data_IF_342044475326
#
_entry.id   IF_342044475326
#
_cell.length_a   1.000
_cell.length_b   1.000
_cell.length_c   1.000
_cell.angle_alpha   90.00
_cell.angle_beta   90.00
_cell.angle_gamma   90.00
#
_symmetry.space_group_name_H-M   'P 1'
#
loop_
_entity.id
_entity.type
_entity.pdbx_description
1 polymer ?
#
# COMPACT_ATOMS: atom_id res chain seq x y z
N UNK A 1 72.50 -75.96 12.60
CA UNK A 1 72.02 -76.29 13.53
C UNK A 1 69.84 -75.91 13.60
N UNK A 2 69.37 -77.56 13.46
CA UNK A 2 67.85 -77.40 13.71
C UNK A 2 66.73 -76.49 13.36
N UNK A 3 65.45 -77.09 12.53
CA UNK A 3 64.01 -76.50 12.44
C UNK A 3 63.19 -77.14 13.74
N UNK A 4 61.82 -76.85 13.80
CA UNK A 4 60.96 -76.22 13.28
C UNK A 4 59.89 -75.89 14.30
N UNK A 5 58.74 -75.31 14.15
CA UNK A 5 56.93 -75.54 14.30
C UNK A 5 56.91 -73.95 15.16
N UNK A 6 55.63 -73.29 14.24
CA UNK A 6 54.62 -73.27 14.10
C UNK A 6 53.34 -73.42 15.27
N UNK A 7 52.38 -72.57 15.41
CA UNK A 7 50.85 -72.33 15.43
C UNK A 7 50.39 -73.04 16.96
N UNK A 8 49.50 -71.71 16.96
CA UNK A 8 48.13 -72.16 17.61
C UNK A 8 47.50 -70.59 18.35
N UNK A 9 46.14 -70.51 18.30
CA UNK A 9 45.49 -69.00 18.95
C UNK A 9 44.29 -68.26 18.24
N UNK A 10 43.09 -68.97 17.77
CA UNK A 10 41.82 -68.83 16.99
C UNK A 10 41.00 -67.97 18.20
N UNK A 11 40.15 -66.92 17.75
CA UNK A 11 39.12 -65.92 18.18
C UNK A 11 38.58 -66.28 19.62
N UNK A 12 38.22 -64.80 19.78
CA UNK A 12 37.35 -64.41 19.51
C UNK A 12 36.70 -62.72 20.30
N UNK A 13 35.88 -61.87 19.01
CA UNK A 13 35.18 -60.82 19.51
C UNK A 13 34.24 -61.03 20.11
N UNK A 14 33.85 -60.94 21.52
CA UNK A 14 32.59 -60.66 22.39
C UNK A 14 31.58 -60.12 21.38
N UNK A 15 30.74 -60.79 21.41
CA UNK A 15 28.96 -60.26 20.59
C UNK A 15 28.55 -59.12 21.22
N UNK A 16 28.66 -58.42 22.54
CA UNK A 16 27.82 -58.62 23.81
C UNK A 16 27.98 -56.77 23.60
N UNK A 17 28.46 -55.98 22.90
CA UNK A 17 28.44 -54.70 22.59
C UNK A 17 27.49 -54.35 21.00
N UNK A 18 27.10 -54.45 20.49
CA UNK A 18 26.19 -54.64 19.22
C UNK A 18 25.15 -54.26 19.45
N UNK A 19 23.90 -55.39 20.66
CA UNK A 19 22.76 -54.99 20.59
C UNK A 19 22.35 -54.13 21.31
N UNK A 20 22.82 -53.15 21.78
CA UNK A 20 21.98 -52.54 22.69
C UNK A 20 22.11 -50.79 21.56
N UNK A 21 22.20 -50.37 20.08
CA UNK A 21 21.83 -49.53 19.66
C UNK A 21 20.76 -49.47 18.63
N UNK A 22 19.81 -51.10 18.88
CA UNK A 22 18.83 -51.19 18.05
C UNK A 22 17.34 -50.73 18.47
N UNK A 23 17.06 -50.60 20.38
CA UNK A 23 15.70 -50.17 20.07
C UNK A 23 15.32 -48.90 21.62
N UNK A 24 15.90 -47.87 20.59
CA UNK A 24 15.67 -46.22 21.42
C UNK A 24 15.95 -45.69 20.64
N UNK A 25 15.08 -45.96 19.52
CA UNK A 25 14.51 -45.32 18.11
C UNK A 25 13.25 -44.78 19.09
N UNK A 26 13.65 -43.70 20.06
CA UNK A 26 12.51 -42.68 20.52
C UNK A 26 11.43 -42.45 19.59
N UNK A 27 10.19 -43.43 20.05
CA UNK A 27 8.88 -43.36 19.04
C UNK A 27 8.47 -41.43 19.37
N UNK A 28 9.35 -40.78 18.55
CA UNK A 28 8.51 -39.50 18.33
C UNK A 28 7.56 -39.20 18.01
N UNK A 29 6.38 -39.22 18.56
CA UNK A 29 5.32 -39.19 18.58
C UNK A 29 5.41 -37.83 17.39
N UNK A 30 5.52 -38.27 16.11
CA UNK A 30 5.15 -36.97 15.11
C UNK A 30 3.65 -36.49 14.84
N UNK A 31 3.38 -34.86 15.62
CA UNK A 31 2.47 -34.32 15.54
C UNK A 31 2.11 -34.52 13.61
N UNK A 32 0.75 -35.06 13.75
CA UNK A 32 0.08 -35.29 12.32
C UNK A 32 0.59 -34.30 11.47
N UNK A 33 0.78 -33.96 9.78
CA UNK A 33 1.14 -32.67 9.48
C UNK A 33 0.06 -31.38 9.57
N UNK A 34 -1.21 -32.46 9.47
CA UNK A 34 -2.51 -31.64 9.51
C UNK A 34 -2.48 -30.87 10.65
N UNK A 35 -2.23 -30.93 11.68
CA UNK A 35 -2.60 -30.52 13.55
C UNK A 35 -0.97 -29.51 13.46
N UNK A 36 -0.33 -29.75 12.92
CA UNK A 36 0.90 -28.86 12.65
C UNK A 36 1.02 -27.43 11.72
N UNK A 37 -0.32 -27.80 10.36
CA UNK A 37 -0.32 -26.91 9.66
C UNK A 37 -1.41 -25.90 10.58
N UNK A 38 -2.69 -26.16 10.77
CA UNK A 38 -3.76 -25.59 11.59
C UNK A 38 -2.92 -24.67 13.19
N UNK A 39 -1.54 -25.25 13.70
CA UNK A 39 -0.85 -24.48 15.01
C UNK A 39 -0.07 -23.19 13.95
N UNK A 40 0.55 -23.55 12.93
CA UNK A 40 1.17 -22.65 12.10
C UNK A 40 0.40 -21.33 11.50
N UNK A 41 -1.36 -22.03 11.32
CA UNK A 41 -1.94 -20.94 10.48
C UNK A 41 -2.40 -20.16 11.10
N UNK A 42 -2.40 -20.05 12.50
CA UNK A 42 -2.90 -19.00 13.80
C UNK A 42 -1.69 -18.38 14.45
N UNK A 43 -0.37 -18.28 14.01
CA UNK A 43 0.59 -17.68 13.95
C UNK A 43 0.69 -16.74 13.53
N UNK A 44 1.01 -15.28 14.06
CA UNK A 44 1.22 -14.38 13.08
C UNK A 44 2.26 -14.08 12.20
N UNK A 45 2.26 -13.83 10.80
CA UNK A 45 2.90 -13.81 10.24
C UNK A 45 4.52 -13.74 10.10
N UNK A 46 4.93 -12.94 11.04
CA UNK A 46 6.32 -12.78 11.86
C UNK A 46 6.89 -13.83 12.07
N UNK A 47 5.89 -14.92 12.92
CA UNK A 47 6.45 -16.29 13.15
C UNK A 47 6.94 -17.33 12.05
N UNK A 48 5.37 -16.97 11.26
CA UNK A 48 5.94 -17.18 9.68
C UNK A 48 7.01 -17.57 8.93
N UNK A 49 7.08 -16.45 9.11
CA UNK A 49 8.33 -15.61 7.94
C UNK A 49 9.94 -16.17 8.92
N UNK A 50 9.48 -16.73 10.22
CA UNK A 50 10.55 -17.27 10.87
C UNK A 50 11.01 -18.52 10.63
N UNK A 51 9.96 -19.09 10.50
CA UNK A 51 9.72 -20.46 10.33
C UNK A 51 9.84 -20.93 8.70
N UNK A 52 9.77 -20.09 8.09
CA UNK A 52 10.10 -20.10 6.45
C UNK A 52 11.38 -20.45 6.29
N UNK A 53 12.23 -19.60 7.24
CA UNK A 53 13.79 -18.61 6.81
C UNK A 53 14.89 -20.13 7.15
N UNK A 54 14.27 -20.81 8.61
CA UNK A 54 14.93 -21.98 9.27
C UNK A 54 15.05 -23.39 8.50
N UNK A 55 13.82 -23.49 7.77
CA UNK A 55 13.51 -24.84 7.25
C UNK A 55 12.94 -24.92 5.78
N UNK A 56 13.80 -25.62 4.73
CA UNK A 56 12.92 -25.76 3.74
C UNK A 56 12.25 -26.58 3.27
N UNK A 57 11.48 -27.53 4.29
CA UNK A 57 10.74 -28.21 4.70
C UNK A 57 9.27 -27.40 4.79
N UNK A 58 9.80 -26.47 6.35
CA UNK A 58 8.28 -25.44 6.65
C UNK A 58 7.76 -24.62 5.73
N UNK A 59 9.47 -23.93 4.63
CA UNK A 59 9.01 -22.83 3.76
C UNK A 59 8.36 -23.68 2.53
N UNK A 60 8.43 -24.94 1.99
CA UNK A 60 7.21 -25.84 1.02
C UNK A 60 6.08 -25.91 1.50
N UNK A 61 5.71 -26.22 2.74
CA UNK A 61 4.35 -26.14 3.40
C UNK A 61 3.28 -25.20 3.76
N UNK A 62 4.20 -23.87 4.27
CA UNK A 62 3.51 -22.86 4.53
C UNK A 62 3.56 -22.13 2.81
N UNK A 63 4.29 -22.55 2.11
CA UNK A 63 3.66 -22.03 1.15
C UNK A 63 2.71 -22.84 -0.02
N UNK A 64 2.59 -23.61 0.34
CA UNK A 64 1.18 -24.82 -0.25
C UNK A 64 -0.12 -23.94 -0.32
N UNK A 65 -0.66 -24.22 -1.14
CA UNK A 65 -2.36 -23.40 -1.66
C UNK A 65 -3.03 -23.97 -0.72
N UNK A 66 -2.59 -24.80 -0.19
CA UNK A 66 -3.61 -25.26 1.51
C UNK A 66 -3.27 -24.02 2.43
N UNK A 67 -2.35 -24.21 2.96
CA UNK A 67 -2.27 -23.25 4.41
C UNK A 67 -2.41 -21.85 3.78
N UNK A 68 -2.25 -21.49 2.67
CA UNK A 68 -2.22 -19.98 2.21
C UNK A 68 -3.78 -19.85 2.51
N UNK A 69 -4.42 -20.67 1.66
CA UNK A 69 -6.20 -20.92 2.08
C UNK A 69 -6.57 -20.77 3.20
N UNK A 70 -5.60 -21.49 4.21
CA UNK A 70 -6.16 -21.54 5.30
C UNK A 70 -5.20 -20.33 6.59
N UNK A 71 -4.44 -20.14 6.10
CA UNK A 71 -4.23 -18.59 6.57
C UNK A 71 -5.31 -17.57 6.75
N UNK A 72 -5.58 -17.23 5.17
CA UNK A 72 -6.55 -16.37 5.04
C UNK A 72 -8.06 -16.69 5.68
N UNK A 73 -8.20 -17.51 5.90
CA UNK A 73 -9.88 -18.14 6.20
C UNK A 73 -9.37 -17.78 8.08
N UNK A 74 -8.13 -17.80 8.39
CA UNK A 74 -8.24 -17.57 9.79
C UNK A 74 -7.58 -15.96 10.01
N UNK A 75 -7.24 -15.02 9.20
CA UNK A 75 -6.73 -13.96 9.11
C UNK A 75 -7.04 -13.13 8.00
N UNK A 76 -8.93 -13.05 7.84
CA UNK A 76 -9.59 -12.28 6.55
C UNK A 76 -8.79 -10.71 5.94
N UNK A 77 -8.82 -10.27 7.42
CA UNK A 77 -7.96 -8.60 7.29
C UNK A 77 -6.98 -8.48 7.91
N UNK A 78 -5.83 -8.02 7.27
CA UNK A 78 -4.40 -7.43 8.16
C UNK A 78 -5.04 -6.25 8.08
N UNK A 79 -4.81 -5.98 9.88
CA UNK A 79 -5.33 -4.78 10.19
C UNK A 79 -4.21 -3.57 10.41
N UNK A 80 -3.24 -4.25 9.73
CA UNK A 80 -1.89 -3.18 9.54
C UNK A 80 -1.68 -2.06 7.80
N UNK A 81 -1.69 -0.85 8.30
CA UNK A 81 -1.55 0.34 7.14
C UNK A 81 -1.06 1.61 7.61
N UNK A 82 -0.73 2.28 6.44
CA UNK A 82 -0.50 3.70 6.48
C UNK A 82 -0.92 4.65 5.99
N UNK A 83 -1.08 6.00 5.83
CA UNK A 83 -1.16 7.16 5.11
C UNK A 83 0.24 7.56 4.73
N UNK A 84 0.83 7.55 3.86
CA UNK A 84 1.89 8.14 3.66
C UNK A 84 1.65 9.17 2.42
N UNK A 85 2.47 10.34 3.29
CA UNK A 85 3.12 11.44 2.30
C UNK A 85 3.50 11.35 0.96
N UNK A 86 2.95 11.87 -0.05
CA UNK A 86 3.03 11.75 -1.55
C UNK A 86 3.57 13.02 -1.65
N UNK A 87 4.99 13.47 -1.41
CA UNK A 87 5.62 14.02 -1.79
C UNK A 87 7.13 14.12 -2.66
N UNK A 88 7.27 14.25 -3.74
CA UNK A 88 8.48 14.44 -4.37
C UNK A 88 8.89 15.65 -3.85
N UNK A 89 10.54 15.10 -3.46
CA UNK A 89 11.48 15.93 -3.25
C UNK A 89 12.09 16.59 -1.85
N UNK A 90 10.40 16.73 -0.76
CA UNK A 90 10.78 17.83 0.32
C UNK A 90 10.65 16.89 1.94
N UNK A 91 9.75 15.34 1.60
CA UNK A 91 9.95 14.50 2.31
C UNK A 91 10.23 12.90 2.52
N UNK A 92 10.93 12.43 3.36
CA UNK A 92 11.81 11.09 2.90
C UNK A 92 10.64 10.24 2.96
N UNK A 93 10.83 8.53 3.50
CA UNK A 93 9.61 8.13 3.53
C UNK A 93 8.71 7.83 4.92
N UNK A 94 7.78 8.99 4.63
CA UNK A 94 7.03 9.43 5.75
C UNK A 94 5.35 8.99 5.54
N UNK A 95 5.65 8.55 7.26
CA UNK A 95 3.55 8.57 6.99
C UNK A 95 2.85 9.33 8.10
N UNK A 96 1.85 9.85 7.79
CA UNK A 96 0.78 10.72 8.30
C UNK A 96 0.09 10.10 9.86
N UNK A 97 -0.18 8.98 9.22
CA UNK A 97 -0.94 7.97 10.16
C UNK A 97 -0.53 6.50 9.60
N UNK A 98 0.03 5.56 10.85
CA UNK A 98 0.06 4.35 10.75
C UNK A 98 -0.22 3.20 11.84
N UNK A 99 -1.06 2.68 11.48
CA UNK A 99 -1.72 1.59 12.41
C UNK A 99 -0.90 0.41 12.21
N UNK A 100 -0.40 -0.15 13.35
CA UNK A 100 0.65 -1.37 13.46
C UNK A 100 -0.34 -2.21 14.21
N UNK A 101 -1.28 -2.71 13.68
CA UNK A 101 -1.70 -4.13 14.60
C UNK A 101 -0.98 -5.31 15.03
N UNK A 102 -1.34 -5.84 15.95
CA UNK A 102 -0.62 -6.87 17.08
C UNK A 102 -1.04 -8.31 16.21
N UNK A 103 -1.97 -8.25 15.66
CA UNK A 103 -2.87 -9.68 15.26
C UNK A 103 -1.83 -10.56 14.27
N UNK A 104 -2.17 -9.67 13.14
CA UNK A 104 -1.81 -10.97 11.67
C UNK A 104 -0.38 -10.19 11.47
N UNK A 105 0.55 -9.01 11.72
CA UNK A 105 1.69 -9.29 11.23
C UNK A 105 2.70 -8.58 12.66
N UNK A 106 2.03 -8.48 13.47
CA UNK A 106 2.98 -7.90 14.74
C UNK A 106 4.54 -6.87 14.50
N UNK A 107 4.02 -6.15 13.52
CA UNK A 107 5.29 -4.82 13.40
C UNK A 107 4.88 -3.69 13.80
N UNK A 108 5.85 -4.02 15.11
CA UNK A 108 5.95 -2.93 15.98
C UNK A 108 6.90 -1.10 15.44
N UNK A 109 6.67 -0.97 13.80
CA UNK A 109 7.68 0.23 13.87
C UNK A 109 7.27 0.63 12.39
N UNK A 110 7.47 2.31 11.90
CA UNK A 110 7.09 2.93 10.94
C UNK A 110 7.45 2.07 9.53
N UNK A 111 6.72 2.18 8.64
CA UNK A 111 7.42 1.64 7.35
C UNK A 111 8.43 1.89 7.20
N UNK A 112 8.96 3.03 7.27
CA UNK A 112 10.57 3.77 6.88
C UNK A 112 11.66 2.55 7.70
N UNK A 113 11.31 2.00 8.90
CA UNK A 113 12.23 1.14 9.45
C UNK A 113 12.59 0.15 8.79
N UNK A 114 11.51 -0.71 7.84
CA UNK A 114 11.69 -1.79 7.32
C UNK A 114 12.54 -1.46 6.36
N UNK A 115 12.33 -0.43 5.88
CA UNK A 115 13.02 0.41 4.36
C UNK A 115 14.69 0.43 4.58
N UNK A 116 14.92 0.80 5.90
CA UNK A 116 16.31 1.47 5.84
C UNK A 116 17.09 0.31 7.32
N UNK A 117 18.13 0.43 7.14
CA UNK A 117 19.19 0.61 6.21
C UNK A 117 18.72 -0.36 4.45
N UNK A 118 18.56 0.56 3.22
CA UNK A 118 18.37 0.13 2.06
C UNK A 118 19.41 -0.85 1.79
N UNK A 119 18.93 -2.31 1.70
CA UNK A 119 20.54 -3.68 1.52
C UNK A 119 21.54 -3.02 0.11
N UNK A 120 20.58 -2.51 -1.35
CA UNK A 120 21.79 -2.37 -2.21
C UNK A 120 22.32 -1.23 -1.98
N UNK A 121 21.73 -0.27 -0.75
CA UNK A 121 23.11 1.06 -0.62
C UNK A 121 23.06 0.86 0.90
N UNK A 122 23.65 -0.19 1.77
CA UNK A 122 23.55 0.24 3.27
C UNK A 122 24.56 1.11 3.89
N UNK A 123 25.16 1.78 2.86
CA UNK A 123 26.45 2.66 3.28
C UNK A 123 25.78 3.96 2.57
N UNK A 124 24.96 4.67 2.41
CA UNK A 124 23.94 6.11 2.00
C UNK A 124 23.86 6.35 3.20
N UNK A 125 24.08 7.52 3.62
CA UNK A 125 24.30 8.15 4.86
C UNK A 125 23.28 8.98 5.28
N UNK A 126 22.12 8.78 4.88
CA UNK A 126 20.92 9.88 4.64
C UNK A 126 19.52 9.48 4.38
N UNK A 127 18.74 9.63 5.35
CA UNK A 127 16.86 8.89 5.28
C UNK A 127 16.39 9.74 3.92
N UNK A 128 17.25 11.18 4.03
CA UNK A 128 16.73 12.44 2.44
C UNK A 128 17.20 11.74 1.15
N UNK A 129 17.94 10.76 1.11
CA UNK A 129 18.04 10.28 -0.53
C UNK A 129 16.72 9.36 -0.90
N UNK A 130 15.83 8.74 -0.16
CA UNK A 130 14.60 7.71 0.00
C UNK A 130 13.31 8.23 -0.19
N UNK A 131 12.92 8.50 -1.31
CA UNK A 131 11.26 8.70 -1.34
C UNK A 131 10.46 8.32 -1.51
N UNK A 132 9.33 8.28 -1.29
CA UNK A 132 7.98 7.28 -1.51
C UNK A 132 7.46 7.75 -2.57
N UNK A 133 7.38 6.40 -3.23
CA UNK A 133 6.24 7.00 -4.78
C UNK A 133 4.95 7.01 -4.99
N UNK A 134 4.92 5.36 -4.80
CA UNK A 134 3.34 4.89 -4.90
C UNK A 134 3.27 3.41 -3.95
N UNK A 135 2.62 2.89 -3.74
CA UNK A 135 2.18 1.93 -2.82
C UNK A 135 0.94 0.97 -3.62
N UNK A 136 0.87 -0.60 -3.85
CA UNK A 136 0.08 -1.63 -3.70
C UNK A 136 -0.17 -2.49 -3.55
N UNK A 137 -0.95 -2.91 -2.56
CA UNK A 137 -1.06 -4.03 -2.38
C UNK A 137 0.34 -4.99 -1.31
N UNK A 138 0.77 -4.15 -0.26
CA UNK A 138 1.55 -4.17 0.21
C UNK A 138 3.34 -4.29 -0.50
N UNK A 139 3.30 -3.88 -1.76
CA UNK A 139 4.42 -3.60 -2.50
C UNK A 139 4.52 -1.88 -2.39
N UNK A 140 5.67 -1.09 -2.29
CA UNK A 140 6.12 -0.07 -2.40
C UNK A 140 7.21 0.44 -3.33
N UNK A 141 6.64 1.31 -4.08
CA UNK A 141 7.95 1.79 -5.12
C UNK A 141 8.48 3.25 -4.48
N UNK A 142 9.99 3.10 -4.34
CA UNK A 142 10.81 4.15 -3.84
C UNK A 142 11.67 4.41 -5.05
N UNK A 143 11.91 6.18 -4.99
CA UNK A 143 13.06 6.65 -5.82
C UNK A 143 14.50 6.81 -5.01
N UNK A 144 15.67 6.12 -5.17
CA UNK A 144 16.64 6.33 -4.74
C UNK A 144 17.75 7.83 -5.47
N UNK A 145 17.61 8.72 -4.85
CA UNK A 145 18.67 9.55 -4.98
C UNK A 145 19.98 9.54 -4.62
N UNK A 146 21.33 8.82 -5.78
CA UNK A 146 22.26 8.79 -5.38
C UNK A 146 23.28 10.03 -6.06
N UNK A 147 22.56 10.94 -6.67
CA UNK A 147 23.36 12.33 -6.81
C UNK A 147 22.05 13.15 -7.06
N UNK A 148 22.23 14.27 -7.69
CA UNK A 148 20.55 15.12 -8.41
C UNK A 148 20.14 14.76 -9.86
N UNK A 149 21.27 13.95 -10.50
CA UNK A 149 21.30 13.45 -11.60
C UNK A 149 20.70 11.96 -11.42
N UNK A 150 21.13 11.26 -10.54
CA UNK A 150 21.28 10.23 -11.24
C UNK A 150 20.11 9.28 -9.70
N UNK A 151 18.99 8.95 -10.12
CA UNK A 151 17.67 8.37 -9.69
C UNK A 151 17.36 7.03 -10.02
N UNK A 152 17.44 5.79 -9.13
CA UNK A 152 17.20 4.63 -9.20
C UNK A 152 15.61 4.31 -8.70
N UNK A 153 15.20 3.79 -9.22
CA UNK A 153 13.67 2.73 -9.13
C UNK A 153 13.78 1.61 -8.35
N UNK A 154 13.45 1.24 -7.36
CA UNK A 154 12.79 0.01 -6.96
C UNK A 154 11.24 -0.05 -6.48
N UNK A 155 11.00 -1.50 -6.83
CA UNK A 155 9.53 -2.08 -5.77
C UNK A 155 9.91 -3.30 -5.64
N UNK A 156 9.59 -3.34 -4.26
CA UNK A 156 9.76 -4.29 -3.10
C UNK A 156 8.50 -3.94 -1.91
N UNK A 157 8.74 -5.06 -1.30
CA UNK A 157 7.93 -5.68 -0.24
C UNK A 157 9.01 -5.12 0.95
N UNK A 158 9.03 -3.74 1.93
CA UNK A 158 9.99 -3.38 3.09
C UNK A 158 9.65 -4.26 3.67
N UNK A 159 8.44 -4.96 4.23
CA UNK A 159 8.64 -6.05 5.59
C UNK A 159 9.73 -7.51 5.20
N UNK A 160 9.70 -8.25 3.59
CA UNK A 160 10.08 -9.22 3.37
C UNK A 160 11.43 -8.96 2.73
N UNK A 161 11.64 -7.40 2.82
CA UNK A 161 13.30 -6.96 2.32
C UNK A 161 13.63 -7.62 0.73
N UNK A 162 12.34 -7.73 0.13
CA UNK A 162 12.77 -8.06 -1.19
C UNK A 162 12.48 -6.96 -2.15
N UNK A 163 13.48 -6.54 -2.91
CA UNK A 163 13.34 -5.33 -3.81
C UNK A 163 13.69 -6.05 -5.53
N UNK A 164 13.30 -5.04 -6.39
CA UNK A 164 13.80 -5.32 -7.52
C UNK A 164 13.70 -3.96 -8.03
N UNK A 165 14.95 -3.33 -8.68
CA UNK A 165 15.32 -2.63 -9.67
C UNK A 165 14.58 -2.37 -10.41
N UNK A 166 13.93 -1.13 -11.04
CA UNK A 166 13.02 -0.78 -12.16
C UNK A 166 14.12 -0.15 -13.22
N UNK A 167 14.28 -0.72 -14.31
CA UNK A 167 14.86 0.11 -15.24
C UNK A 167 14.77 1.67 -15.75
N UNK A 168 15.44 2.70 -16.35
CA UNK A 168 15.04 3.58 -16.41
C UNK A 168 14.05 3.18 -17.38
N UNK A 169 13.01 4.25 -18.09
CA UNK A 169 12.11 4.46 -19.04
C UNK A 169 12.94 4.64 -20.32
N UNK A 170 12.71 4.40 -21.84
CA UNK A 170 12.98 4.81 -23.05
C UNK A 170 13.45 6.78 -22.88
N UNK A 171 12.22 6.99 -22.53
CA UNK A 171 12.06 8.89 -22.41
C UNK A 171 11.62 8.89 -20.91
N UNK A 172 12.06 10.55 -20.96
CA UNK A 172 11.95 11.47 -19.36
C UNK A 172 10.32 11.53 -19.43
N UNK A 173 10.16 10.59 -18.51
CA UNK A 173 8.43 10.64 -17.40
C UNK A 173 8.74 11.01 -16.27
N UNK A 174 7.89 10.99 -16.04
CA UNK A 174 6.89 12.02 -14.57
C UNK A 174 6.62 10.29 -14.02
N UNK A 175 7.08 10.10 -12.38
CA UNK A 175 6.39 8.62 -11.86
C UNK A 175 4.83 9.51 -11.23
N UNK A 176 4.10 8.07 -11.67
CA UNK A 176 2.69 8.38 -11.42
C UNK A 176 2.10 7.66 -10.68
N UNK A 177 2.30 5.70 -10.49
CA UNK A 177 1.74 5.43 -9.88
C UNK A 177 1.89 3.82 -10.26
N UNK A 178 1.93 2.93 -8.94
CA UNK A 178 1.91 1.58 -8.86
C UNK A 178 0.90 0.86 -8.62
N UNK A 179 0.87 -0.32 -9.48
CA UNK A 179 -0.69 -1.46 -9.44
C UNK A 179 -0.44 -2.53 -9.51
N UNK A 180 -0.98 -3.39 -8.68
CA UNK A 180 -0.74 -4.79 -8.89
C UNK A 180 -1.66 -5.43 -9.15
N UNK A 181 -1.71 -7.01 -9.60
CA UNK A 181 -2.38 -8.09 -9.62
C UNK A 181 -2.32 -8.90 -8.55
N UNK A 182 -3.75 -9.09 -8.52
CA UNK A 182 -3.96 -10.17 -7.06
C UNK A 182 -4.88 -11.27 -7.23
N UNK A 183 -3.83 -12.12 -7.46
CA UNK A 183 -5.48 -13.45 -7.89
C UNK A 183 -5.25 -14.34 -6.33
N UNK A 184 -6.61 -14.51 -6.03
CA UNK A 184 -6.34 -15.49 -4.78
C UNK A 184 -5.53 -14.90 -3.57
N UNK A 185 -5.41 -13.65 -3.50
CA UNK A 185 -5.45 -13.20 -2.29
C UNK A 185 -3.71 -12.79 -2.38
N UNK A 186 -3.27 -13.39 -3.56
CA UNK A 186 -1.80 -12.77 -3.25
C UNK A 186 -1.19 -12.19 -4.75
N UNK A 187 -0.29 -11.33 -4.53
CA UNK A 187 0.45 -10.57 -5.98
C UNK A 187 0.81 -11.30 -6.71
N UNK A 188 0.46 -11.62 -7.85
CA UNK A 188 0.95 -12.09 -8.87
C UNK A 188 2.15 -11.36 -10.13
N UNK A 189 1.38 -10.26 -10.28
CA UNK A 189 1.90 -8.89 -10.97
C UNK A 189 2.01 -7.89 -10.57
N UNK A 190 2.96 -6.55 -10.89
CA UNK A 190 2.66 -5.32 -10.72
C UNK A 190 3.29 -4.83 -12.29
N UNK A 191 2.98 -3.41 -11.79
CA UNK A 191 3.11 -2.44 -13.44
C UNK A 191 3.61 -1.15 -13.08
N UNK A 192 4.41 -0.91 -13.25
CA UNK A 192 5.08 0.71 -13.17
C UNK A 192 4.31 1.80 -13.74
N UNK A 193 3.74 2.66 -13.77
CA UNK A 193 3.21 3.65 -14.31
C UNK A 193 4.55 5.04 -14.41
N UNK A 194 4.14 5.37 -15.48
CA UNK A 194 5.33 6.70 -15.78
C UNK A 194 4.61 7.51 -16.65
N UNK A 195 4.14 8.71 -15.87
CA UNK A 195 3.24 9.49 -17.80
C UNK A 195 4.73 10.71 -18.42
N UNK A 196 4.12 10.66 -19.16
CA UNK A 196 5.05 11.67 -20.21
C UNK A 196 4.73 13.05 -20.39
N UNK A 197 5.69 13.67 -20.86
CA UNK A 197 4.94 15.61 -21.38
C UNK A 197 4.00 15.04 -22.37
N UNK A 198 2.61 15.30 -22.19
CA UNK A 198 1.51 15.39 -22.98
C UNK A 198 1.70 16.38 -24.20
N UNK A 199 1.63 16.29 -25.56
CA UNK A 199 1.48 17.45 -26.44
C UNK A 199 -0.08 17.69 -26.98
N UNK A 200 -0.94 17.06 -26.17
CA UNK A 200 -1.76 16.56 -26.70
C UNK A 200 -2.94 16.40 -25.79
N UNK A 201 -4.12 17.75 -25.81
CA UNK A 201 -5.19 17.44 -24.72
C UNK A 201 -5.90 16.31 -24.66
N UNK A 202 -5.92 15.47 -25.47
CA UNK A 202 -6.86 14.08 -25.40
C UNK A 202 -6.38 12.88 -25.00
N UNK A 203 -4.68 12.95 -24.99
CA UNK A 203 -4.55 11.48 -24.90
C UNK A 203 -3.46 11.38 -23.89
N UNK A 204 -3.91 10.81 -22.74
CA UNK A 204 -2.29 10.90 -21.88
C UNK A 204 -1.53 9.36 -22.38
N UNK A 205 -0.10 9.78 -22.27
CA UNK A 205 0.63 9.31 -22.82
C UNK A 205 1.68 8.52 -21.41
N UNK A 206 1.73 7.20 -21.77
CA UNK A 206 2.60 6.31 -20.86
C UNK A 206 3.39 5.34 -20.71
N UNK A 207 4.54 5.52 -19.85
CA UNK A 207 5.39 4.14 -20.08
C UNK A 207 4.52 3.58 -18.76
N UNK A 208 4.91 2.34 -19.75
CA UNK A 208 4.44 0.81 -18.44
C UNK A 208 5.26 -0.18 -18.24
N UNK A 209 5.82 -0.30 -17.11
CA UNK A 209 6.57 -1.46 -17.18
C UNK A 209 6.34 -2.75 -16.44
N UNK A 210 6.02 -4.11 -17.18
CA UNK A 210 5.73 -5.01 -16.63
C UNK A 210 6.75 -5.66 -15.70
N UNK A 211 6.24 -6.47 -14.41
CA UNK A 211 7.16 -7.44 -13.57
C UNK A 211 7.07 -8.69 -14.12
N UNK A 212 6.12 -8.65 -15.41
CA UNK A 212 6.01 -10.29 -16.28
C UNK A 212 7.06 -10.17 -17.27
N UNK A 213 7.02 -9.08 -17.68
CA UNK A 213 8.35 -9.95 -18.66
C UNK A 213 9.54 -8.82 -18.40
N UNK A 214 9.53 -7.82 -17.48
CA UNK A 214 10.93 -6.95 -17.24
C UNK A 214 11.24 -5.84 -18.22
N UNK A 215 9.66 -5.32 -19.01
CA UNK A 215 10.22 -4.45 -20.61
C UNK A 215 9.11 -3.09 -19.89
N UNK A 216 9.43 -2.08 -20.81
CA UNK A 216 8.57 -0.95 -20.84
C UNK A 216 7.96 -0.91 -21.85
N UNK A 217 6.80 -0.57 -21.94
CA UNK A 217 5.81 -0.62 -22.85
C UNK A 217 5.07 0.61 -22.71
N UNK A 218 5.14 1.68 -23.94
CA UNK A 218 4.65 2.75 -24.35
C UNK A 218 2.83 2.78 -25.25
N UNK A 219 2.40 3.44 -23.99
CA UNK A 219 0.40 3.46 -24.44
C UNK A 219 -0.12 5.01 -24.93
N UNK A 220 -0.92 5.30 -25.73
CA UNK A 220 -1.26 6.24 -25.95
C UNK A 220 -2.69 6.04 -25.37
N UNK A 221 -3.52 6.53 -24.07
CA UNK A 221 -4.63 6.52 -23.76
C UNK A 221 -5.95 7.58 -24.20
N UNK A 222 -6.49 7.19 -24.72
CA UNK A 222 -7.87 8.39 -24.64
C UNK A 222 -8.36 8.92 -23.71
N UNK A 223 -8.08 9.92 -23.82
CA UNK A 223 -9.01 10.50 -22.39
C UNK A 223 -9.66 12.09 -23.05
N UNK A 224 -10.71 12.21 -22.46
CA UNK A 224 -11.68 13.28 -22.85
C UNK A 224 -11.28 14.70 -22.13
N UNK A 225 -10.78 14.65 -21.48
CA UNK A 225 -10.19 15.84 -20.34
C UNK A 225 -8.54 15.43 -20.87
N UNK A 226 -7.42 16.67 -20.74
CA UNK A 226 -6.17 16.64 -20.10
C UNK A 226 -5.87 16.10 -19.03
N UNK A 227 -4.65 15.31 -19.30
CA UNK A 227 -3.99 14.48 -17.72
C UNK A 227 -2.90 14.95 -17.86
N UNK A 228 -2.47 15.77 -16.86
CA UNK A 228 -1.05 16.10 -16.35
C UNK A 228 -0.48 15.30 -15.78
N UNK A 229 -0.61 13.66 -14.84
CA UNK A 229 -0.27 13.18 -14.00
C UNK A 229 0.63 13.72 -13.14
N UNK A 230 0.57 15.51 -13.18
CA UNK A 230 1.01 15.69 -11.67
C UNK A 230 0.83 15.19 -10.32
N UNK A 231 -0.58 15.21 -10.09
CA UNK A 231 -1.32 15.10 -8.81
C UNK A 231 -0.89 12.76 -9.11
N UNK A 232 -0.74 12.96 -7.76
CA UNK A 232 -0.43 11.51 -7.13
C UNK A 232 -1.95 10.36 -7.49
N UNK A 233 -2.37 9.47 -7.99
CA UNK A 233 -3.47 8.75 -8.11
C UNK A 233 -3.62 8.29 -7.21
N UNK A 234 -5.18 7.69 -6.56
CA UNK A 234 -5.63 6.79 -6.07
C UNK A 234 -5.39 5.28 -6.79
N UNK A 235 -4.92 4.37 -6.39
CA UNK A 235 -4.94 2.97 -7.23
C UNK A 235 -5.82 2.09 -6.26
N UNK A 236 -6.49 1.18 -6.62
CA UNK A 236 -7.04 0.50 -5.91
C UNK A 236 -7.53 -1.28 -7.61
N UNK A 237 -7.19 -2.31 -7.40
CA UNK A 237 -8.08 -3.37 -8.36
C UNK A 237 -6.98 -3.23 -9.45
N UNK A 238 -5.99 -2.91 -9.85
CA UNK A 238 -4.58 -2.51 -11.41
C UNK A 238 -5.77 -1.61 -12.01
N UNK A 239 -6.32 -0.62 -11.25
CA UNK A 239 -6.98 0.24 -11.80
C UNK A 239 -5.79 1.96 -10.99
N UNK A 240 -5.76 2.73 -12.09
CA UNK A 240 -5.31 4.26 -11.01
C UNK A 240 -6.77 5.43 -11.64
N UNK A 241 -7.06 5.78 -10.61
CA UNK A 241 -7.65 7.62 -10.55
C UNK A 241 -7.24 8.04 -10.16
N UNK A 242 -6.62 9.08 -11.19
CA UNK A 242 -6.15 10.81 -11.48
C UNK A 242 -6.98 11.41 -10.83
N UNK A 243 -7.08 12.78 -9.94
CA UNK A 243 -7.31 14.02 -10.41
C UNK A 243 -6.57 15.30 -11.23
N UNK A 244 -7.71 15.58 -11.55
CA UNK A 244 -7.38 16.77 -12.76
C UNK A 244 -8.32 17.60 -12.99
N UNK A 245 -7.54 18.95 -12.72
CA UNK A 245 -8.35 20.08 -12.60
C UNK A 245 -8.60 20.63 -14.21
N UNK A 246 -9.81 21.23 -14.28
CA UNK A 246 -10.24 22.07 -15.10
C UNK A 246 -9.61 23.11 -15.98
N UNK A 247 -8.79 23.09 -16.76
CA UNK A 247 -7.99 23.79 -17.26
C UNK A 247 -8.28 24.52 -18.69
N UNK A 248 -9.89 24.04 -18.86
CA UNK A 248 -10.29 25.20 -19.89
C UNK A 248 -10.27 26.76 -19.24
N UNK A 249 -9.12 27.28 -20.43
CA UNK A 249 -8.76 28.78 -20.17
C UNK A 249 -9.59 29.73 -19.87
N UNK A 250 -9.10 30.23 -18.56
CA UNK A 250 -9.82 31.25 -17.92
C UNK A 250 -10.28 32.20 -19.83
N UNK A 251 -11.37 32.10 -20.13
CA UNK A 251 -12.32 33.04 -20.62
C UNK A 251 -13.14 34.04 -19.78
N UNK A 252 -12.36 35.36 -19.36
CA UNK A 252 -12.82 36.58 -18.84
C UNK A 252 -13.99 36.80 -19.10
N UNK A 253 -14.95 35.78 -19.17
CA UNK A 253 -16.41 36.74 -19.70
C UNK A 253 -17.13 36.48 -18.64
N UNK A 254 -17.67 37.42 -17.16
CA UNK A 254 -18.59 37.61 -16.21
C UNK A 254 -20.18 36.76 -16.71
N UNK A 255 -19.73 35.32 -16.87
CA UNK A 255 -21.37 34.78 -16.71
C UNK A 255 -21.10 33.77 -16.14
N UNK A 256 -21.91 33.28 -14.65
CA UNK A 256 -21.77 32.26 -13.87
C UNK A 256 -22.40 31.31 -14.57
N UNK A 257 -21.67 30.45 -14.80
CA UNK A 257 -21.40 28.81 -14.69
C UNK A 257 -20.50 27.70 -14.28
N UNK A 258 -20.66 27.17 -12.94
CA UNK A 258 -19.74 26.78 -12.37
C UNK A 258 -18.59 26.23 -13.02
N UNK A 259 -17.31 26.68 -13.30
CA UNK A 259 -16.37 25.53 -13.77
C UNK A 259 -16.15 24.22 -13.11
N UNK A 260 -16.19 23.03 -13.73
CA UNK A 260 -16.44 21.41 -13.33
C UNK A 260 -15.13 21.48 -12.44
N UNK A 261 -15.14 21.53 -10.81
CA UNK A 261 -13.89 21.85 -9.92
C UNK A 261 -12.91 20.37 -9.92
N UNK A 262 -13.00 19.82 -11.33
CA UNK A 262 -11.95 18.50 -11.92
C UNK A 262 -12.99 17.61 -12.40
N UNK A 263 -11.82 16.51 -12.97
CA UNK A 263 -12.42 15.32 -13.39
C UNK A 263 -11.44 14.61 -12.53
N UNK A 264 -12.25 13.37 -12.21
CA UNK A 264 -11.42 11.93 -11.96
C UNK A 264 -11.48 11.37 -12.99
N UNK A 265 -9.97 10.69 -13.96
CA UNK A 265 -9.41 9.63 -14.63
C UNK A 265 -8.96 8.78 -14.03
N UNK A 266 -10.01 7.53 -14.23
CA UNK A 266 -10.04 6.21 -14.08
C UNK A 266 -9.42 4.91 -15.26
N UNK A 267 -8.08 4.92 -15.17
CA UNK A 267 -7.57 3.85 -16.24
C UNK A 267 -6.95 2.52 -15.85
N UNK A 268 -7.86 0.98 -16.02
CA UNK A 268 -7.37 0.04 -15.73
C UNK A 268 -6.17 -0.50 -16.63
N UNK A 269 -4.75 -0.24 -15.68
CA UNK A 269 -3.79 -0.91 -16.52
C UNK A 269 -3.63 -2.66 -16.90
N UNK A 270 -4.51 -3.32 -16.14
CA UNK A 270 -4.49 -4.81 -16.62
C UNK A 270 -5.84 -5.26 -17.60
N UNK A 271 -6.44 -4.23 -18.34
CA UNK A 271 -7.39 -4.46 -19.02
C UNK A 271 -6.73 -4.33 -20.68
N UNK A 272 -7.95 -4.47 -21.19
CA UNK A 272 -7.60 -4.41 -22.76
C UNK A 272 -7.56 -2.89 -23.67
N UNK A 273 -8.55 -2.31 -23.11
CA UNK A 273 -9.31 -0.92 -23.42
C UNK A 273 -8.05 0.01 -23.22
N UNK A 274 -8.06 0.86 -24.48
CA UNK A 274 -6.76 2.57 -24.57
C UNK A 274 -7.75 3.28 -24.28
N UNK A 275 -9.06 3.26 -23.68
CA UNK A 275 -9.66 4.68 -23.04
C UNK A 275 -10.08 4.72 -21.77
N UNK A 276 -9.75 5.86 -21.27
CA UNK A 276 -10.11 6.27 -20.07
C UNK A 276 -10.99 6.27 -19.98
N UNK A 277 -11.77 6.08 -18.09
CA UNK A 277 -13.66 6.78 -18.27
C UNK A 277 -12.88 8.09 -17.15
N UNK A 278 -13.81 9.37 -17.71
CA UNK A 278 -13.58 10.15 -17.19
C UNK A 278 -14.60 10.57 -16.23
N UNK A 279 -15.28 11.06 -14.97
CA UNK A 279 -15.94 11.49 -14.31
C UNK A 279 -15.72 12.78 -13.57
N UNK A 280 -17.14 13.44 -14.00
CA UNK A 280 -16.69 14.70 -13.01
C UNK A 280 -16.87 14.62 -11.53
N UNK A 281 -15.93 15.44 -10.61
CA UNK A 281 -16.21 15.21 -9.52
C UNK A 281 -17.31 15.76 -9.36
N UNK A 282 -18.38 16.08 -7.42
CA UNK A 282 -19.30 16.45 -7.39
C UNK A 282 -19.03 18.08 -7.29
N UNK A 283 -19.74 18.70 -8.00
CA UNK A 283 -20.05 20.21 -7.78
C UNK A 283 -19.62 20.89 -6.48
N UNK A 284 -19.01 21.33 -6.05
CA UNK A 284 -18.97 22.15 -4.47
C UNK A 284 -20.09 23.58 -4.59
N UNK A 285 -20.54 23.79 -3.65
CA UNK A 285 -21.55 24.82 -3.60
C UNK A 285 -20.46 26.32 -3.58
N UNK A 286 -19.35 25.75 -3.09
CA UNK A 286 -18.81 27.21 -2.91
C UNK A 286 -17.07 26.59 -3.03
N UNK A 287 -16.21 27.72 -3.70
CA UNK A 287 -14.76 27.63 -4.42
C UNK A 287 -13.90 27.51 -2.87
N UNK A 288 -14.20 27.29 -1.85
CA UNK A 288 -13.40 27.38 -0.33
C UNK A 288 -13.54 25.71 0.04
N UNK A 289 -14.45 24.80 -0.79
CA UNK A 289 -14.53 23.82 -0.47
C UNK A 289 -13.19 22.56 0.31
N UNK A 290 -13.08 21.83 1.10
CA UNK A 290 -11.89 21.28 1.67
C UNK A 290 -12.14 20.18 1.36
N UNK A 291 -11.42 19.23 0.74
CA UNK A 291 -11.71 18.14 -0.19
C UNK A 291 -10.59 17.14 0.36
N UNK A 292 -11.22 15.44 0.16
CA UNK A 292 -9.69 14.39 -0.09
C UNK A 292 -10.32 13.20 -0.87
N UNK A 293 -9.50 12.80 -1.84
CA UNK A 293 -9.75 12.02 -2.53
C UNK A 293 -8.94 10.81 -1.86
N UNK A 294 -9.85 9.58 -1.53
CA UNK A 294 -9.45 8.07 -0.65
C UNK A 294 -9.61 6.94 -1.48
N UNK A 295 -9.44 5.95 -0.73
CA UNK A 295 -9.61 4.69 -0.83
C UNK A 295 -10.50 4.26 0.54
N UNK A 296 -11.69 3.47 0.58
CA UNK A 296 -12.52 2.59 1.86
C UNK A 296 -12.73 1.08 1.29
N UNK A 297 -12.67 -0.18 1.74
CA UNK A 297 -13.24 -0.71 1.39
C UNK A 297 -13.33 -1.51 -0.38
N UNK A 298 -12.03 -0.91 -0.93
CA UNK A 298 -12.50 -1.40 -2.07
C UNK A 298 -12.97 -0.29 -3.07
N UNK A 299 -13.37 0.30 -2.43
CA UNK A 299 -14.10 1.48 -3.25
C UNK A 299 -13.09 3.18 -3.24
N UNK A 300 -13.02 3.90 -4.44
CA UNK A 300 -13.16 5.36 -4.27
C UNK A 300 -14.02 6.09 -3.65
N UNK A 301 -13.29 6.97 -2.55
CA UNK A 301 -14.22 7.84 -1.51
C UNK A 301 -13.79 9.16 -1.94
N UNK A 302 -14.87 10.04 -2.31
CA UNK A 302 -14.52 11.47 -2.09
C UNK A 302 -15.05 12.73 -0.98
N UNK A 303 -14.24 13.16 -0.57
CA UNK A 303 -14.99 13.84 1.14
C UNK A 303 -15.54 15.29 0.83
N UNK A 304 -16.15 15.75 1.48
CA UNK A 304 -15.97 17.25 1.38
C UNK A 304 -16.47 18.02 2.31
N UNK A 305 -15.68 18.75 3.06
CA UNK A 305 -16.16 19.72 4.20
C UNK A 305 -16.34 21.41 4.00
N UNK A 306 -17.84 21.36 3.56
CA UNK A 306 -17.80 22.97 3.57
C UNK A 306 -18.88 23.41 4.51
N UNK A 307 -17.77 24.56 4.99
CA UNK A 307 -18.56 25.63 6.37
C UNK A 307 -18.08 24.08 7.47
N UNK A 308 -19.48 23.21 7.94
CA UNK A 308 -19.58 22.57 9.03
C UNK A 308 -20.31 21.58 7.69
N UNK A 309 -20.60 21.38 7.03
CA UNK A 309 -21.36 20.04 6.16
C UNK A 309 -20.48 19.59 5.95
N UNK A 310 -20.24 17.66 6.15
CA UNK A 310 -19.44 16.94 5.76
C UNK A 310 -20.26 16.09 5.08
N UNK A 311 -19.77 16.11 3.76
CA UNK A 311 -20.48 14.54 2.78
C UNK A 311 -19.23 13.92 2.45
N UNK A 312 -19.92 12.49 2.00
CA UNK A 312 -18.97 11.80 1.97
C UNK A 312 -19.91 10.85 0.71
N UNK A 313 -18.79 10.79 -0.72
CA UNK A 313 -19.46 9.98 -1.86
C UNK A 313 -18.25 8.62 -2.08
N UNK A 314 -19.12 7.80 -2.80
CA UNK A 314 -18.70 6.56 -3.31
C UNK A 314 -19.11 6.32 -4.98
N UNK A 315 -17.46 6.30 -5.12
CA UNK A 315 -17.61 6.20 -7.03
C UNK A 315 -18.23 4.37 -6.99
N UNK A 316 -19.35 4.11 -7.78
CA UNK A 316 -19.93 3.27 -7.95
C UNK A 316 -20.15 2.75 -9.49
N UNK A 317 -19.97 1.96 -9.98
CA UNK A 317 -20.09 1.68 -11.43
C UNK A 317 -21.58 0.97 -11.62
N UNK A 318 -22.58 1.83 -12.61
CA UNK A 318 -23.57 1.23 -12.76
C UNK A 318 -23.62 -0.25 -13.93
N UNK A 319 -24.14 -1.31 -13.30
CA UNK A 319 -24.49 -2.31 -13.84
C UNK A 319 -25.37 -2.82 -14.71
N UNK A 320 -25.65 -1.31 -15.70
CA UNK A 320 -26.93 -1.65 -16.80
C UNK A 320 -25.79 -1.24 -18.10
N UNK A 321 -25.90 -1.87 -19.07
CA UNK A 321 -24.93 -1.59 -20.47
C UNK A 321 -24.16 -0.64 -20.67
N UNK A 322 -22.93 -0.37 -20.26
CA UNK A 322 -22.39 0.56 -20.39
C UNK A 322 -21.76 1.13 -18.84
N UNK A 323 -21.06 0.69 -18.18
CA UNK A 323 -19.92 0.63 -17.19
C UNK A 323 -19.89 2.18 -17.19
N UNK A 324 -20.80 2.98 -16.72
CA UNK A 324 -20.73 4.88 -16.25
C UNK A 324 -20.39 4.36 -14.99
N UNK A 325 -19.10 5.48 -14.78
CA UNK A 325 -19.09 5.37 -13.72
C UNK A 325 -19.55 6.67 -12.90
N UNK A 326 -20.29 6.79 -11.45
CA UNK A 326 -20.75 8.04 -10.84
C UNK A 326 -21.04 8.47 -9.57
N UNK A 327 -20.71 9.58 -8.74
CA UNK A 327 -20.58 9.40 -7.44
C UNK A 327 -22.15 9.38 -6.91
N UNK A 328 -21.88 8.15 -5.65
CA UNK A 328 -23.41 8.05 -4.74
C UNK A 328 -22.74 8.67 -3.96
N UNK A 329 -23.68 9.31 -3.07
CA UNK A 329 -23.65 9.69 -1.70
C UNK A 329 -23.51 8.72 -0.48
N UNK A 330 -22.67 8.42 0.05
CA UNK A 330 -22.37 7.07 0.66
C UNK A 330 -23.26 7.01 2.14
N UNK A 331 -23.85 8.29 2.42
CA UNK A 331 -24.67 8.86 3.39
C UNK A 331 -25.53 10.17 3.74
N UNK A 332 -26.48 10.40 4.53
CA UNK A 332 -27.11 11.75 4.46
C UNK A 332 -26.10 12.47 5.06
N UNK A 333 -25.83 14.14 4.46
CA UNK A 333 -24.77 14.81 4.92
C UNK A 333 -24.91 15.45 6.49
N UNK A 334 -23.70 15.47 7.23
CA UNK A 334 -23.79 15.47 8.39
C UNK A 334 -23.54 17.03 8.92
N UNK A 335 -23.93 17.74 9.21
CA UNK A 335 -24.11 19.19 10.44
C UNK A 335 -22.77 18.39 11.05
N UNK A 336 -21.31 19.40 11.32
CA UNK A 336 -20.98 18.93 12.31
C UNK A 336 -20.97 19.75 13.49
N UNK A 337 -21.61 20.89 13.39
CA UNK A 337 -21.92 21.94 14.43
C UNK A 337 -23.11 21.08 15.39
N UNK A 338 -24.14 20.43 15.12
CA UNK A 338 -25.12 20.31 15.26
C UNK A 338 -24.76 18.89 16.36
N UNK A 339 -23.59 18.01 15.80
CA UNK A 339 -23.24 17.06 16.75
C UNK A 339 -21.97 17.57 17.75
N UNK A 340 -21.96 18.33 18.03
CA UNK A 340 -20.88 19.44 18.81
C UNK A 340 -19.11 19.32 18.83
N UNK A 341 -19.29 18.96 16.98
CA UNK A 341 -18.00 19.35 16.58
C UNK A 341 -18.13 20.47 15.67
N UNK A 342 -18.01 21.64 16.49
CA UNK A 342 -17.19 22.83 15.74
C UNK A 342 -16.09 23.44 15.51
N UNK A 343 -15.22 22.06 14.63
CA UNK A 343 -13.56 22.85 14.41
C UNK A 343 -13.05 23.08 13.52
N UNK A 344 -12.72 23.82 12.48
CA UNK A 344 -11.99 23.90 11.25
C UNK A 344 -11.16 22.95 11.15
N UNK A 345 -11.95 21.66 9.91
CA UNK A 345 -10.69 20.79 10.00
C UNK A 345 -10.61 20.54 8.33
N UNK A 346 -10.09 19.51 7.84
CA UNK A 346 -9.66 19.82 6.39
C UNK A 346 -9.55 17.64 6.66
N UNK A 347 -10.10 16.79 5.72
CA UNK A 347 -9.96 15.76 5.54
C UNK A 347 -9.31 15.23 4.98
N UNK A 348 -8.61 14.21 5.59
CA UNK A 348 -7.13 13.35 5.58
C UNK A 348 -7.87 11.87 4.34
N UNK A 349 -8.48 11.53 4.64
CA UNK A 349 -8.50 10.07 4.77
C UNK A 349 -9.68 9.14 4.87
N UNK A 350 -10.49 8.25 4.72
CA UNK A 350 -11.20 7.16 4.88
C UNK A 350 -10.54 5.98 5.53
N UNK A 351 -10.64 5.14 6.60
CA UNK A 351 -10.28 4.09 6.83
C UNK A 351 -10.30 3.27 5.94
N UNK A 352 -9.35 2.51 5.62
CA UNK A 352 -9.10 1.48 4.42
C UNK A 352 -10.10 0.61 4.17
N UNK A 353 -10.43 0.22 5.78
CA UNK A 353 -11.09 -1.32 6.33
C UNK A 353 -12.48 -0.89 6.90
N UNK A 354 -12.72 0.03 7.40
CA UNK A 354 -14.09 1.09 7.81
C UNK A 354 -14.62 1.85 7.31
N UNK A 355 -15.29 2.28 6.53
CA UNK A 355 -16.14 2.94 5.69
C UNK A 355 -16.87 4.44 6.58
N UNK A 356 -17.06 3.84 8.12
CA UNK A 356 -17.53 4.69 9.14
C UNK A 356 -16.53 5.42 9.85
N UNK A 357 -15.27 4.95 9.75
CA UNK A 357 -14.12 6.07 9.76
C UNK A 357 -13.64 6.90 9.21
N UNK A 358 -13.00 7.95 9.75
CA UNK A 358 -12.66 9.11 8.76
C UNK A 358 -11.83 10.00 9.55
N UNK A 359 -10.72 10.25 8.89
CA UNK A 359 -9.15 11.46 9.46
C UNK A 359 -9.54 12.42 8.88
N UNK A 360 -9.51 13.37 9.95
CA UNK A 360 -9.58 14.99 9.71
C UNK A 360 -8.45 15.48 10.34
N UNK A 361 -7.62 16.47 9.73
CA UNK A 361 -6.68 17.57 10.25
C UNK A 361 -7.38 18.69 10.86
N UNK A 362 -7.75 18.77 12.65
CA UNK A 362 -8.38 20.06 13.01
C UNK A 362 -6.72 21.30 12.90
N UNK A 363 -7.41 22.12 12.03
CA UNK A 363 -6.53 23.61 11.91
C UNK A 363 -5.85 24.43 13.35
N UNK A 364 -7.13 23.96 13.99
CA UNK A 364 -7.04 24.98 15.43
C UNK A 364 -6.25 24.57 16.68
N UNK A 365 -6.67 23.04 16.63
CA UNK A 365 -5.69 21.60 17.63
C UNK A 365 -4.25 21.57 16.84
N UNK A 366 -3.97 21.72 16.02
CA UNK A 366 -2.63 21.58 15.17
C UNK A 366 -2.71 19.89 15.49
N UNK A 367 -3.48 19.06 14.96
CA UNK A 367 -3.93 17.43 15.54
C UNK A 367 -4.91 16.69 14.29
N UNK A 368 -4.50 15.27 14.13
CA UNK A 368 -5.30 14.07 13.92
C UNK A 368 -6.52 14.52 14.42
N UNK A 369 -7.49 14.20 13.59
CA UNK A 369 -8.89 14.03 14.18
C UNK A 369 -9.77 12.56 14.09
N UNK A 370 -10.12 11.64 14.65
CA UNK A 370 -10.99 10.33 14.32
C UNK A 370 -12.34 10.47 14.47
N UNK A 371 -13.26 10.74 13.29
CA UNK A 371 -14.33 11.01 13.51
C UNK A 371 -14.79 9.32 12.93
N UNK A 372 -16.16 8.91 13.76
CA UNK A 372 -16.99 7.70 13.55
C UNK A 372 -18.28 8.67 13.10
N UNK A 373 -18.56 8.22 11.33
CA UNK A 373 -19.44 8.75 10.65
C UNK A 373 -21.44 7.60 11.31
N UNK A 374 -21.13 6.99 12.17
CA UNK A 374 -22.30 6.11 12.43
C UNK A 374 -22.52 6.50 14.13
N UNK A 375 -21.51 6.69 14.75
CA UNK A 375 -21.99 7.13 15.96
C UNK A 375 -21.77 8.69 15.84
N UNK A 376 -21.41 9.51 15.24
CA UNK A 376 -20.83 10.69 15.26
C UNK A 376 -20.19 11.37 16.04
N UNK A 377 -19.39 10.70 16.60
CA UNK A 377 -17.91 10.48 17.48
C UNK A 377 -17.15 11.08 16.82
N UNK A 378 -16.30 12.29 17.65
CA UNK A 378 -15.50 12.34 16.83
C UNK A 378 -14.17 13.00 17.87
N UNK A 379 -13.11 12.37 17.81
CA UNK A 379 -11.81 12.59 18.52
C UNK A 379 -10.73 13.15 18.44
N UNK A 380 -10.18 14.04 19.14
CA UNK A 380 -8.90 14.86 18.94
C UNK A 380 -7.98 14.34 19.42
N UNK A 381 -6.95 13.50 18.54
CA UNK A 381 -5.32 13.12 19.31
C UNK A 381 -4.46 13.96 19.47
N UNK A 382 -4.04 14.19 20.72
CA UNK A 382 -2.91 14.60 21.14
C UNK A 382 -1.50 13.33 20.90
N UNK A 383 -0.47 14.37 20.50
CA UNK A 383 1.11 13.95 20.31
C UNK A 383 0.99 12.34 21.51
N UNK A 384 1.17 11.49 21.42
CA UNK A 384 1.64 10.75 22.25
C UNK A 384 2.94 10.07 21.69
N UNK A 385 3.93 10.21 22.81
CA UNK A 385 5.49 10.03 22.13
C UNK A 385 5.53 8.22 22.20
N UNK A 386 4.73 8.09 23.25
CA UNK A 386 4.20 6.26 23.13
C UNK A 386 3.06 5.76 22.28
N UNK A 387 3.41 4.79 22.05
CA UNK A 387 2.08 4.01 21.65
C UNK A 387 0.79 4.02 22.31
N UNK A 388 -0.37 4.27 21.64
CA UNK A 388 -2.01 4.16 22.02
C UNK A 388 -2.21 3.23 21.73
N UNK A 389 -2.37 2.42 22.72
CA UNK A 389 -3.04 1.63 22.68
C UNK A 389 -4.55 1.57 22.25
N UNK A 390 -5.04 1.77 20.93
CA UNK A 390 -6.15 1.70 20.10
C UNK A 390 -7.26 0.73 20.85
N UNK A 391 -8.53 1.26 21.64
CA UNK A 391 -9.35 -0.08 22.20
C UNK A 391 -9.44 -0.86 21.59
N UNK A 392 -9.44 -1.70 20.40
CA UNK A 392 -8.94 -2.46 19.37
C UNK A 392 -7.89 -3.32 19.27
N UNK A 393 -6.88 -2.97 20.19
CA UNK A 393 -5.56 -4.10 20.32
C UNK A 393 -4.31 -3.45 19.39
N UNK A 394 -4.74 -2.81 18.46
CA UNK A 394 -3.50 -2.05 17.39
C UNK A 394 -2.92 -0.95 18.52
N UNK A 395 -1.94 -0.86 18.13
CA UNK A 395 -1.24 0.96 18.25
C UNK A 395 -1.28 1.70 16.84
N UNK A 396 -1.44 3.06 17.33
CA UNK A 396 -1.80 4.03 16.17
C UNK A 396 -1.08 5.25 16.71
N UNK A 397 -0.77 5.47 15.59
CA UNK A 397 0.90 6.85 15.92
C UNK A 397 0.46 8.03 14.64
N UNK A 398 0.76 8.85 14.92
CA UNK A 398 -0.37 10.16 13.98
C UNK A 398 1.33 11.20 14.07
N UNK A 399 1.78 11.83 12.69
CA UNK A 399 2.74 12.32 12.91
C UNK A 399 2.36 13.97 12.48
N UNK A 400 2.14 14.08 13.59
CA UNK A 400 1.48 16.41 13.97
C UNK A 400 2.49 16.91 13.64
N UNK A 401 3.87 16.55 13.07
CA UNK A 401 4.96 17.57 12.09
C UNK A 401 4.50 17.68 11.29
N UNK A 402 4.89 16.82 10.21
CA UNK A 402 4.67 16.59 9.00
C UNK A 402 3.57 16.85 8.11
N UNK A 403 2.40 16.14 9.31
CA UNK A 403 1.26 16.86 8.64
C UNK A 403 0.77 17.93 8.76
N UNK A 404 1.17 18.77 9.51
CA UNK A 404 0.85 20.41 9.74
C UNK A 404 1.57 20.77 8.95
N UNK A 405 3.34 20.75 8.57
CA UNK A 405 3.37 20.94 7.46
C UNK A 405 3.13 20.98 5.79
N UNK A 406 2.67 19.65 5.74
CA UNK A 406 1.48 19.36 4.31
C UNK A 406 0.22 19.94 4.27
N UNK A 407 -0.23 20.13 5.20
CA UNK A 407 -1.31 21.01 5.52
C UNK A 407 -0.95 22.52 5.54
N UNK A 408 0.17 23.00 5.68
CA UNK A 408 0.33 24.26 5.46
C UNK A 408 0.65 24.96 4.29
N UNK A 409 1.03 23.63 2.92
CA UNK A 409 0.95 23.84 1.68
C UNK A 409 -0.41 24.73 1.33
N UNK A 410 -1.24 23.92 1.75
CA UNK A 410 -3.14 24.19 1.14
C UNK A 410 -3.87 25.54 1.95
N UNK A 411 -2.84 25.86 2.50
CA UNK A 411 -2.69 27.38 3.60
C UNK A 411 -3.33 28.93 2.24
N UNK A 412 -2.51 29.18 0.90
CA UNK A 412 -2.15 29.89 -0.17
C UNK A 412 -2.77 29.42 -1.22
N UNK A 413 -3.28 28.16 -1.73
CA UNK A 413 -3.63 27.26 -2.36
C UNK A 413 -5.19 28.09 -2.72
N UNK A 414 -5.49 29.06 -4.13
CA UNK A 414 -6.96 29.57 -3.87
C UNK A 414 -7.97 28.06 -4.39
N UNK A 415 -8.49 27.59 -3.63
CA UNK A 415 -9.46 27.35 -3.54
C UNK A 415 -10.20 26.11 -4.69
N UNK A 416 -8.94 25.17 -4.96
CA UNK A 416 -9.49 23.48 -6.03
C UNK A 416 -8.25 22.94 -5.45
N UNK A 417 -8.06 22.62 -4.34
CA UNK A 417 -6.72 21.47 -4.08
C UNK A 417 -7.47 20.34 -2.98
N UNK A 418 -6.96 19.45 -3.83
CA UNK A 418 -7.37 17.62 -3.69
C UNK A 418 -6.66 17.19 -2.43
N UNK A 419 -6.88 16.73 -1.20
CA UNK A 419 -6.09 16.01 -0.40
C UNK A 419 -5.78 15.22 -0.72
N UNK A 420 -5.23 14.24 -1.19
CA UNK A 420 -4.53 13.05 -1.36
C UNK A 420 -3.41 12.50 -0.60
N UNK A 421 -3.77 11.67 0.39
CA UNK A 421 -2.33 10.33 0.85
C UNK A 421 -2.78 9.15 0.41
N UNK A 422 -1.40 8.54 0.09
CA UNK A 422 -0.94 6.84 -0.68
C UNK A 422 -1.61 6.39 0.56
N UNK A 423 -2.90 4.94 0.79
CA UNK A 423 -2.98 4.04 1.15
C UNK A 423 -1.86 2.90 1.18
N UNK A 424 -1.04 2.87 2.42
CA UNK A 424 -0.35 1.70 2.16
C UNK A 424 -0.60 0.58 3.04
N UNK A 425 -1.18 -0.70 2.34
CA UNK A 425 -2.17 -1.19 3.41
C UNK A 425 -0.97 -2.66 3.20
N UNK A 426 -0.64 -3.44 4.34
CA UNK A 426 -0.23 -5.02 3.79
C UNK A 426 -1.30 -6.43 3.60
N UNK A 427 -1.32 -7.02 2.51
CA UNK A 427 -2.28 -7.83 2.83
C UNK A 427 -1.38 -8.81 3.80
N UNK A 428 -2.70 -10.00 3.64
CA UNK A 428 -2.56 -10.78 4.86
C UNK A 428 -1.67 -11.96 4.86
N UNK A 429 -1.20 -12.61 3.57
CA UNK A 429 -0.12 -12.65 3.14
C UNK A 429 1.12 -12.18 2.38
N UNK A 430 1.93 -12.96 2.09
CA UNK A 430 3.31 -11.81 1.20
C UNK A 430 3.93 -13.11 0.81
N UNK A 431 4.00 -13.79 -0.68
CA UNK A 431 4.70 -14.02 -1.48
C UNK A 431 5.85 -13.49 -1.90
N UNK A 432 7.00 -14.18 -2.44
CA UNK A 432 7.94 -13.47 -3.52
C UNK A 432 7.03 -12.09 -4.00
N UNK A 433 8.72 -11.09 -3.43
CA UNK A 433 7.89 -9.80 -4.88
C UNK A 433 8.05 -10.20 -6.50
N UNK A 434 6.96 -10.12 -7.26
CA UNK A 434 7.04 -10.72 -8.39
C UNK A 434 7.72 -10.43 -9.67
N UNK A 435 8.81 -11.04 -10.19
CA UNK A 435 9.86 -10.86 -10.89
C UNK A 435 9.86 -11.68 -12.49
N UNK A 436 10.60 -10.87 -13.50
CA UNK A 436 10.45 -11.05 -14.87
C UNK A 436 11.53 -12.40 -14.61
N UNK A 437 10.59 -13.44 -15.49
CA UNK A 437 10.91 -14.83 -15.30
C UNK A 437 13.08 -15.07 -16.24
N UNK A 438 13.53 -14.16 -16.46
CA UNK A 438 14.57 -13.50 -16.76
C UNK A 438 15.75 -13.53 -15.90
N UNK A 439 15.00 -12.81 -14.47
CA UNK A 439 16.07 -12.31 -13.02
C UNK A 439 15.71 -13.81 -12.47
N UNK A 440 16.12 -14.77 -12.99
CA UNK A 440 16.77 -15.85 -11.75
C UNK A 440 17.55 -15.44 -10.27
N UNK A 441 17.35 -15.77 -8.99
CA UNK A 441 18.37 -15.26 -8.01
C UNK A 441 18.99 -16.23 -7.64
#
# INVERSE_FOLDING_TARGET
MKRPLTESGEDNPNPSKKLSKISMEKRRKRIPAEILMEILARLPMKAIARFKSVSKKWNSETESPYFIRRYFSLHPNSSTWSLMFLTKLYHPITEAIGFHGRDTWDLPKSLASYVLPFQPYPNLPTVNNYYYVASSNGLIWIEVYLTHHNRRSFVGNPVSKQWVEIPQPPNKCAATGLVTRVENGLVTSFKVVRTCSNQTRNVWRVYVYSSETGLWSFKRLLSFCPVDGANPPVNIDGKLYLWEKDSREEDLMENFIPKEFGFLVGYDFYGDDNQCQVVPLPIPDNKYVRRCLTTSRGDVMYVEILYRRLKVWRLSSNNLEGSELLWELSREEINLASIGFDVFCFPLAMNPFDDDIIYLWSREHDCVVTGNLQTLEFVLHQESENWSSASNGGCCRFNKLDSKRYMDGFRNETSTSVVILSQFVLPPWMDLVPRPPHILV
#
